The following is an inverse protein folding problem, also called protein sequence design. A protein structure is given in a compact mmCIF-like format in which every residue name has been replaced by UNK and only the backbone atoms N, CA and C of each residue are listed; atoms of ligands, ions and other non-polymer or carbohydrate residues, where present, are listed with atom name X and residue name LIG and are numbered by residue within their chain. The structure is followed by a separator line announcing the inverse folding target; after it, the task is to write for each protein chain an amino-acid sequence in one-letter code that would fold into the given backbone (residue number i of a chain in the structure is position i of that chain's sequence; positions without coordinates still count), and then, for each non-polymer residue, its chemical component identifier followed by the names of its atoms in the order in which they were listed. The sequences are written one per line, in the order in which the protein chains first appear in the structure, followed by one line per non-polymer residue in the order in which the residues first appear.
data_IF_083777124925
#
_entry.id   IF_083777124925
#
_cell.length_a   1.000
_cell.length_b   1.000
_cell.length_c   1.000
_cell.angle_alpha   90.00
_cell.angle_beta   90.00
_cell.angle_gamma   90.00
#
_symmetry.space_group_name_H-M   'P 1'
#
loop_
_entity.id
_entity.type
_entity.pdbx_description
1 polymer ?
#
# COMPACT_ATOMS: atom_id res chain seq x y z
N UNK A 1 -10.78 5.55 74.68
CA UNK A 1 -10.28 4.21 73.55
C UNK A 1 -11.62 3.70 72.90
N UNK A 2 -11.36 3.58 72.03
CA UNK A 2 -12.24 2.91 70.77
C UNK A 2 -11.42 3.17 69.60
N UNK A 3 -11.26 2.44 68.76
CA UNK A 3 -12.34 2.15 67.56
C UNK A 3 -12.98 0.72 67.00
N UNK A 4 -14.18 0.75 67.14
CA UNK A 4 -14.55 -0.27 66.40
C UNK A 4 -14.44 -0.81 64.73
N UNK A 5 -14.26 -1.92 64.60
CA UNK A 5 -14.19 -2.34 63.29
C UNK A 5 -15.29 -1.83 62.24
N UNK A 6 -15.48 -1.16 61.76
CA UNK A 6 -16.02 -0.80 60.37
C UNK A 6 -15.54 -0.84 59.36
N UNK A 7 -15.57 -2.31 58.79
CA UNK A 7 -15.42 -2.56 56.99
C UNK A 7 -16.36 -2.25 55.98
N UNK A 8 -16.11 -1.32 55.38
CA UNK A 8 -16.72 -0.98 53.91
C UNK A 8 -16.96 -2.68 53.23
N UNK A 9 -18.46 -2.17 53.23
CA UNK A 9 -18.86 -3.11 51.96
C UNK A 9 -17.97 -3.26 50.41
N UNK A 10 -17.54 -3.81 49.62
CA UNK A 10 -17.36 -4.07 48.64
C UNK A 10 -17.92 -3.71 47.64
N UNK A 11 -18.19 -2.55 46.97
CA UNK A 11 -19.09 -1.76 45.36
C UNK A 11 -18.57 -2.75 44.61
N UNK A 12 -19.94 -3.34 43.55
CA UNK A 12 -19.98 -3.70 42.47
C UNK A 12 -19.25 -2.99 41.34
N UNK A 13 -18.04 -3.42 41.01
CA UNK A 13 -17.27 -2.83 39.61
C UNK A 13 -18.57 -3.62 39.03
N UNK A 14 -18.64 -2.36 37.90
CA UNK A 14 -19.75 -2.36 36.83
C UNK A 14 -18.43 -3.17 35.89
N UNK A 15 -18.20 -4.16 35.57
CA UNK A 15 -17.69 -4.64 34.30
C UNK A 15 -17.58 -3.72 32.99
N UNK A 16 -17.08 -2.61 32.48
CA UNK A 16 -17.56 -2.03 30.96
C UNK A 16 -16.90 -3.30 30.11
N UNK A 17 -17.67 -4.01 28.97
CA UNK A 17 -16.94 -4.74 28.48
C UNK A 17 -15.61 -4.03 27.90
N UNK A 18 -14.59 -4.55 28.73
CA UNK A 18 -13.42 -4.44 27.68
C UNK A 18 -13.43 -4.16 26.50
N UNK A 19 -12.89 -3.10 25.55
CA UNK A 19 -12.60 -3.52 24.46
C UNK A 19 -11.84 -4.53 23.72
N UNK A 20 -12.47 -5.45 22.79
CA UNK A 20 -12.13 -6.36 22.49
C UNK A 20 -11.69 -6.00 20.88
N UNK A 21 -10.12 -5.07 21.40
CA UNK A 21 -9.51 -4.99 20.29
C UNK A 21 -8.79 -6.22 20.41
N UNK A 22 -9.22 -7.37 19.10
CA UNK A 22 -8.62 -8.40 19.02
C UNK A 22 -9.26 -8.89 17.65
N UNK A 23 -8.36 -7.37 16.86
CA UNK A 23 -8.38 -7.47 15.78
C UNK A 23 -6.73 -7.14 15.29
N UNK A 24 -5.95 -8.10 16.15
CA UNK A 24 -4.36 -8.16 15.55
C UNK A 24 -5.03 -8.33 13.80
N UNK A 25 -5.47 -7.68 12.82
CA UNK A 25 -5.21 -8.30 11.94
C UNK A 25 -3.77 -8.55 11.97
N UNK A 26 -3.94 -9.57 11.44
CA UNK A 26 -2.87 -10.74 10.74
C UNK A 26 -2.49 -9.42 9.57
N UNK A 27 -1.43 -8.28 9.65
CA UNK A 27 -0.68 -7.82 8.69
C UNK A 27 -0.11 -9.17 8.02
N UNK A 28 -0.52 -9.84 7.05
CA UNK A 28 0.00 -10.41 5.60
C UNK A 28 0.88 -9.61 5.29
N UNK A 29 2.01 -9.96 5.88
CA UNK A 29 3.34 -8.91 5.10
C UNK A 29 2.98 -8.91 3.62
N UNK A 30 2.63 -7.32 3.34
CA UNK A 30 2.37 -6.16 2.08
C UNK A 30 3.29 -7.44 1.19
N UNK A 31 2.49 -7.95 0.36
CA UNK A 31 3.14 -8.39 -1.07
C UNK A 31 4.34 -7.53 -1.49
N UNK A 32 5.48 -8.49 -1.22
CA UNK A 32 6.70 -7.85 -0.86
C UNK A 32 7.63 -8.78 -2.24
N UNK A 33 8.51 -7.69 -2.97
CA UNK A 33 9.12 -8.45 -4.01
C UNK A 33 10.55 -7.77 -3.99
N UNK A 34 12.01 -8.29 -3.96
CA UNK A 34 13.15 -7.80 -3.98
C UNK A 34 13.49 -7.79 -4.98
N UNK A 35 14.18 -7.16 -5.61
CA UNK A 35 15.10 -6.93 -7.43
C UNK A 35 15.59 -5.93 -7.21
N UNK A 36 16.77 -6.67 -8.80
CA UNK A 36 18.02 -5.48 -8.15
C UNK A 36 17.55 -4.99 -10.08
N UNK A 37 18.21 -3.46 -9.56
CA UNK A 37 18.35 -2.70 -10.72
C UNK A 37 19.62 -1.70 -10.55
N UNK A 38 20.67 -1.83 -11.72
CA UNK A 38 21.85 -1.38 -11.44
C UNK A 38 22.35 -2.29 -10.66
N UNK A 39 23.39 -1.62 -10.32
CA UNK A 39 23.81 -1.87 -8.52
C UNK A 39 22.93 -1.29 -7.15
N UNK A 40 21.75 -1.51 -7.75
CA UNK A 40 21.08 -1.21 -6.49
C UNK A 40 20.11 -2.25 -6.13
N UNK A 41 20.03 -2.81 -4.86
CA UNK A 41 18.77 -3.29 -4.52
C UNK A 41 17.41 -2.61 -4.26
N UNK A 42 16.30 -2.57 -4.42
CA UNK A 42 15.16 -2.37 -4.60
C UNK A 42 13.76 -3.30 -3.88
N UNK A 43 12.88 -2.37 -3.14
CA UNK A 43 11.59 -3.38 -2.83
C UNK A 43 10.57 -2.84 -3.44
N UNK A 44 9.46 -3.62 -4.05
CA UNK A 44 8.51 -3.15 -4.49
C UNK A 44 7.74 -3.66 -3.70
N UNK A 45 6.10 -3.18 -3.30
CA UNK A 45 4.91 -3.38 -2.36
C UNK A 45 3.41 -2.85 -3.35
N UNK A 46 2.37 -3.84 -3.50
CA UNK A 46 1.33 -3.22 -3.31
C UNK A 46 0.42 -2.12 -2.50
N UNK A 47 0.61 -1.06 -3.12
CA UNK A 47 -0.21 -0.13 -1.98
C UNK A 47 -1.59 0.04 -2.93
N UNK A 48 -2.12 -0.47 -3.97
CA UNK A 48 -3.22 -0.02 -4.20
C UNK A 48 -3.98 -1.39 -5.54
N UNK A 49 -5.02 -1.42 -5.57
CA UNK A 49 -5.23 -2.01 -6.88
C UNK A 49 -6.65 -1.27 -7.86
N UNK A 50 -6.52 -1.46 -8.85
CA UNK A 50 -8.28 -1.02 -9.40
C UNK A 50 -8.46 -1.93 -10.30
N UNK A 51 -9.71 -2.16 -10.49
CA UNK A 51 -10.49 -3.18 -11.23
C UNK A 51 -10.42 -2.84 -12.67
N UNK A 52 -10.34 -3.39 -13.47
CA UNK A 52 -10.54 -2.86 -15.11
C UNK A 52 -12.19 -2.74 -14.93
N UNK A 53 -12.45 -1.79 -15.62
CA UNK A 53 -13.97 -1.50 -16.03
C UNK A 53 -14.28 -2.15 -17.35
N UNK A 54 -14.67 -3.27 -16.98
CA UNK A 54 -15.12 -4.07 -18.46
C UNK A 54 -14.96 -5.71 -18.34
N UNK A 55 -15.80 -6.86 -18.99
CA UNK A 55 -15.56 -7.99 -19.52
C UNK A 55 -14.03 -8.18 -20.09
N UNK A 56 -12.51 -8.29 -19.75
CA UNK A 56 -11.60 -8.32 -20.11
C UNK A 56 -10.56 -7.50 -20.00
N UNK A 57 -10.48 -6.52 -19.11
CA UNK A 57 -9.82 -5.49 -18.77
C UNK A 57 -8.66 -6.10 -17.28
N UNK A 58 -7.65 -6.22 -18.14
CA UNK A 58 -6.76 -6.73 -16.81
C UNK A 58 -6.76 -6.07 -15.68
N UNK A 59 -6.72 -6.66 -14.48
CA UNK A 59 -6.34 -5.53 -13.02
C UNK A 59 -5.36 -5.06 -13.42
N UNK A 60 -5.51 -3.46 -12.58
CA UNK A 60 -4.02 -2.81 -12.45
C UNK A 60 -3.38 -2.90 -10.74
N UNK A 61 -2.49 -2.97 -10.46
CA UNK A 61 -2.13 -2.88 -9.08
C UNK A 61 -1.41 -1.74 -8.94
N UNK A 62 -1.66 -0.76 -8.19
CA UNK A 62 -0.32 -0.02 -7.78
C UNK A 62 0.79 -0.47 -7.22
N UNK A 63 2.09 -0.46 -7.58
CA UNK A 63 3.12 -0.74 -6.84
C UNK A 63 4.15 0.56 -6.23
N UNK A 64 4.29 0.52 -5.42
CA UNK A 64 5.40 1.35 -5.14
C UNK A 64 7.10 0.74 -4.29
N UNK A 65 7.41 1.58 -4.66
CA UNK A 65 9.12 1.23 -5.14
C UNK A 65 9.83 2.07 -4.08
N UNK A 66 10.73 1.00 -3.22
CA UNK A 66 11.33 1.89 -2.10
C UNK A 66 12.98 0.97 -1.98
N UNK A 67 13.91 1.61 -1.47
CA UNK A 67 15.31 1.49 -1.52
C UNK A 67 15.32 -0.21 -0.17
N UNK A 68 15.88 -1.00 -0.88
CA UNK A 68 15.73 -2.27 0.27
C UNK A 68 16.17 -2.01 1.99
N UNK A 69 17.24 -1.26 2.05
CA UNK A 69 17.34 -0.90 3.00
C UNK A 69 16.01 -0.11 4.28
N UNK A 70 15.11 0.91 3.43
CA UNK A 70 14.43 1.24 4.21
C UNK A 70 12.81 0.88 3.24
N UNK A 71 12.06 -0.23 3.35
CA UNK A 71 11.01 -0.83 2.35
C UNK A 71 10.38 0.13 2.49
N UNK A 72 9.78 0.82 3.43
CA UNK A 72 8.60 1.93 3.93
C UNK A 72 8.84 3.12 3.54
N UNK A 73 9.80 3.50 3.23
CA UNK A 73 10.09 4.64 2.43
C UNK A 73 9.55 4.61 1.30
N UNK A 74 8.81 4.49 0.15
CA UNK A 74 8.65 4.69 -1.36
C UNK A 74 8.90 5.87 -1.54
N UNK A 75 9.64 5.70 -2.78
CA UNK A 75 10.55 6.64 -3.38
C UNK A 75 10.07 6.83 -4.71
N UNK A 76 9.26 6.13 -5.03
CA UNK A 76 8.47 5.75 -6.69
C UNK A 76 7.01 5.03 -6.52
N UNK A 77 6.53 5.34 -7.64
CA UNK A 77 5.08 4.43 -7.59
C UNK A 77 5.01 4.58 -9.58
N UNK A 78 4.15 3.24 -9.39
CA UNK A 78 3.59 2.88 -10.60
C UNK A 78 2.32 2.04 -11.10
N UNK A 79 1.48 1.82 -11.63
CA UNK A 79 0.03 0.92 -11.76
C UNK A 79 0.62 -0.21 -13.25
N UNK A 80 1.01 -1.09 -12.31
CA UNK A 80 0.77 -1.98 -13.39
C UNK A 80 0.12 -2.88 -13.58
N UNK A 81 -0.17 -3.55 -14.99
CA UNK A 81 -1.42 -4.67 -15.17
C UNK A 81 -0.89 -6.24 -14.53
N UNK A 82 -1.51 -6.69 -13.85
CA UNK A 82 -1.51 -7.76 -13.00
C UNK A 82 -2.31 -8.01 -11.66
N UNK A 83 -2.34 -9.37 -11.12
CA UNK A 83 -3.62 -9.30 -9.92
C UNK A 83 -2.93 -9.31 -8.76
N UNK A 84 -1.21 -9.24 -8.45
CA UNK A 84 -0.74 -8.86 -7.24
C UNK A 84 0.78 -9.27 -8.19
N UNK A 85 2.11 -8.73 -6.90
CA UNK A 85 3.41 -9.22 -6.91
C UNK A 85 3.78 -10.39 -7.15
N UNK A 86 3.05 -10.93 -6.96
CA UNK A 86 3.83 -12.84 -7.36
C UNK A 86 3.49 -13.06 -9.46
N UNK A 87 2.40 -12.49 -9.65
CA UNK A 87 2.29 -12.10 -10.94
C UNK A 87 3.47 -11.72 -11.78
N UNK A 88 4.36 -10.85 -11.26
CA UNK A 88 5.02 -9.57 -12.14
C UNK A 88 6.46 -10.53 -11.89
N UNK A 89 7.25 -10.80 -13.06
CA UNK A 89 9.06 -11.02 -13.19
C UNK A 89 9.01 -10.33 -12.38
N UNK A 90 10.38 -10.61 -12.22
CA UNK A 90 11.71 -9.48 -12.33
C UNK A 90 11.71 -8.00 -13.44
N UNK A 91 11.90 -8.62 -14.37
CA UNK A 91 12.26 -7.89 -15.88
C UNK A 91 11.09 -6.96 -15.35
N UNK A 92 9.68 -7.61 -15.53
CA UNK A 92 8.54 -6.42 -15.53
C UNK A 92 8.84 -5.15 -14.47
N UNK A 93 9.54 -5.34 -12.95
CA UNK A 93 9.52 -4.95 -12.00
C UNK A 93 10.72 -4.18 -12.51
N UNK A 94 11.83 -3.90 -12.92
CA UNK A 94 12.93 -3.48 -13.46
C UNK A 94 12.01 -2.38 -14.35
N UNK A 95 11.60 -2.49 -15.38
CA UNK A 95 11.05 -1.72 -16.12
C UNK A 95 9.61 -0.74 -15.94
N UNK A 96 8.89 -1.42 -14.67
CA UNK A 96 8.10 -0.44 -13.87
C UNK A 96 8.89 0.39 -13.18
N UNK A 97 10.19 -0.11 -12.57
CA UNK A 97 10.85 1.14 -11.44
C UNK A 97 11.71 1.84 -12.66
N UNK A 98 11.81 1.89 -13.65
CA UNK A 98 12.61 3.18 -14.24
C UNK A 98 11.54 3.80 -15.31
N UNK A 99 10.12 3.02 -15.37
CA UNK A 99 9.11 4.41 -16.21
C UNK A 99 8.30 4.76 -14.32
N UNK A 100 8.58 4.44 -13.39
CA UNK A 100 7.83 5.14 -12.21
C UNK A 100 7.95 6.33 -12.41
N UNK A 101 7.55 7.03 -11.73
CA UNK A 101 7.29 8.63 -11.61
C UNK A 101 7.46 8.56 -9.87
N UNK A 102 7.63 9.93 -9.42
CA UNK A 102 7.71 9.87 -7.87
C UNK A 102 6.94 9.68 -6.90
N UNK A 103 7.07 8.81 -5.72
CA UNK A 103 6.01 8.22 -5.19
C UNK A 103 4.98 9.58 -4.80
N UNK A 104 3.78 9.79 -4.63
CA UNK A 104 2.95 10.72 -4.51
C UNK A 104 2.54 10.91 -3.02
N UNK A 105 2.03 9.65 -2.82
CA UNK A 105 1.24 9.15 -1.22
C UNK A 105 -0.29 9.25 -1.52
N UNK A 106 -0.64 10.04 -2.10
CA UNK A 106 -2.19 10.01 -2.78
C UNK A 106 -2.47 8.85 -3.28
N UNK A 107 -2.78 7.61 -2.71
CA UNK A 107 -3.12 6.03 -3.20
C UNK A 107 -4.68 6.14 -4.54
N UNK A 108 -4.77 7.54 -4.75
CA UNK A 108 -5.65 7.82 -6.06
C UNK A 108 -5.07 8.18 -7.19
N UNK A 109 -3.60 8.51 -7.28
CA UNK A 109 -3.41 8.80 -8.06
C UNK A 109 -3.48 8.20 -9.92
N UNK A 110 -4.33 7.63 -10.33
CA UNK A 110 -4.80 7.08 -11.44
C UNK A 110 -3.78 7.45 -12.70
N UNK A 111 -3.16 5.96 -13.27
CA UNK A 111 -2.38 6.29 -14.42
C UNK A 111 -3.88 7.61 -15.45
N UNK A 112 -2.90 8.48 -15.63
CA UNK A 112 -3.62 9.70 -16.86
C UNK A 112 -4.38 8.60 -17.55
N UNK A 113 -4.96 8.03 -18.11
CA UNK A 113 -5.50 7.62 -19.07
C UNK A 113 -4.57 7.99 -20.26
N UNK A 114 -4.33 7.19 -21.33
CA UNK A 114 -4.20 8.16 -22.84
C UNK A 114 -4.89 9.43 -23.23
N UNK A 115 -4.13 10.03 -24.01
CA UNK A 115 -4.65 10.42 -25.58
C UNK A 115 -4.75 12.30 -24.95
N UNK A 116 -3.54 13.03 -25.38
CA UNK A 116 -3.17 14.12 -25.27
C UNK A 116 -2.28 14.69 -26.63
N UNK A 117 -2.62 13.88 -27.84
CA UNK A 117 -2.32 14.29 -28.68
C UNK A 117 -3.13 15.48 -29.24
N UNK A 118 -2.84 16.25 -29.03
CA UNK A 118 -3.13 17.87 -29.94
C UNK A 118 -1.60 18.24 -30.22
N UNK A 119 -1.36 17.32 -31.61
CA UNK A 119 -0.01 18.27 -32.86
C UNK A 119 -1.07 18.91 -33.62
N UNK A 120 -1.73 20.55 -32.87
CA UNK A 120 -2.24 21.52 -33.60
C UNK A 120 -1.01 22.27 -33.52
N UNK A 121 -0.28 22.27 -35.16
CA UNK A 121 -0.28 22.50 -36.30
C UNK A 121 -0.78 24.20 -36.67
N UNK A 122 0.32 25.16 -36.85
CA UNK A 122 0.14 25.59 -38.31
C UNK A 122 -1.12 27.10 -38.12
N UNK A 123 -1.29 28.03 -37.61
CA UNK A 123 -1.47 29.35 -38.28
C UNK A 123 -0.84 30.37 -37.97
N UNK A 124 0.13 30.88 -38.61
CA UNK A 124 -0.43 32.27 -39.86
C UNK A 124 -0.63 33.38 -39.06
#
# INVERSE_FOLDING_TARGET
MNPDHSTPRPTPVRQLPEVASSASAETRPPDECVFREGDGCWTARVAGYQKGVGSGSAGLILVVFGPREDPFEPVREMWVPGEGLASLSEDVLVEAFRAAVPYRGDGTAKPADADGRTRSGRGA
#
